data_IF_740430967549
#
_entry.id   IF_740430967549
#
_cell.length_a   1.000
_cell.length_b   1.000
_cell.length_c   1.000
_cell.angle_alpha   90.00
_cell.angle_beta   90.00
_cell.angle_gamma   90.00
#
_symmetry.space_group_name_H-M   'P 1'
#
loop_
_entity.id
_entity.type
_entity.pdbx_description
1 polymer ?
#
# COMPACT_ATOMS: atom_id res chain seq x y z
N UNK A 1 -50.07 -3.55 37.34
CA UNK A 1 -48.31 -2.74 37.50
C UNK A 1 -47.95 -4.24 36.75
N UNK A 2 -47.76 -4.01 35.58
CA UNK A 2 -46.47 -3.57 34.62
C UNK A 2 -45.56 -4.29 33.97
N UNK A 3 -45.38 -5.00 32.82
CA UNK A 3 -44.71 -6.21 32.52
C UNK A 3 -43.55 -5.49 32.14
N UNK A 4 -42.29 -5.47 32.19
CA UNK A 4 -41.15 -5.54 31.20
C UNK A 4 -40.04 -7.04 30.88
N UNK A 5 -40.74 -7.81 30.15
CA UNK A 5 -39.18 -8.86 29.52
C UNK A 5 -38.33 -7.36 28.66
N UNK A 6 -36.93 -7.84 29.24
CA UNK A 6 -35.66 -6.61 27.94
C UNK A 6 -34.92 -8.08 28.15
N UNK A 7 -34.76 -8.96 27.19
CA UNK A 7 -33.50 -9.36 27.03
C UNK A 7 -32.31 -8.24 26.34
N UNK A 8 -30.86 -8.48 26.93
CA UNK A 8 -30.14 -7.52 26.43
C UNK A 8 -28.52 -8.87 26.56
N UNK A 9 -28.54 -10.02 25.19
CA UNK A 9 -27.69 -9.94 24.73
C UNK A 9 -25.74 -9.82 25.08
N UNK A 10 -25.56 -10.54 24.77
CA UNK A 10 -23.68 -10.78 24.50
C UNK A 10 -23.13 -9.95 23.32
N UNK A 11 -22.87 -9.06 23.85
CA UNK A 11 -21.81 -8.69 22.92
C UNK A 11 -20.76 -8.73 22.83
N UNK A 12 -19.94 -9.88 22.21
CA UNK A 12 -18.56 -10.25 22.25
C UNK A 12 -18.28 -9.05 20.93
N UNK A 13 -17.33 -8.14 21.66
CA UNK A 13 -16.75 -7.26 20.67
C UNK A 13 -15.49 -8.02 20.24
N UNK A 14 -15.73 -8.80 19.41
CA UNK A 14 -14.53 -9.07 18.25
C UNK A 14 -13.99 -7.85 17.88
N UNK A 15 -12.44 -7.68 18.05
CA UNK A 15 -12.02 -6.63 17.30
C UNK A 15 -11.53 -7.13 15.65
N UNK A 16 -11.81 -5.86 15.05
CA UNK A 16 -10.99 -5.70 13.65
C UNK A 16 -10.55 -4.01 14.26
N UNK A 17 -9.21 -3.78 14.14
CA UNK A 17 -8.31 -2.59 13.73
C UNK A 17 -8.17 -3.28 12.18
N UNK A 18 -9.27 -2.39 11.07
CA UNK A 18 -8.61 -2.60 9.99
C UNK A 18 -7.63 -1.43 9.83
N UNK A 19 -6.31 -1.93 9.84
CA UNK A 19 -5.28 -1.23 9.64
C UNK A 19 -6.19 -0.68 8.08
N UNK A 20 -6.45 0.86 7.91
CA UNK A 20 -6.35 1.81 7.02
C UNK A 20 -5.04 1.74 6.57
N UNK A 21 -4.38 0.83 4.79
CA UNK A 21 -3.35 1.32 4.62
C UNK A 21 -3.03 2.60 4.42
N UNK A 22 -3.13 3.52 5.13
CA UNK A 22 -2.99 5.19 4.67
C UNK A 22 -1.37 5.30 4.70
N UNK A 23 -0.69 5.27 4.15
CA UNK A 23 0.85 5.04 3.74
C UNK A 23 0.91 6.40 4.01
N UNK A 24 1.42 5.87 5.70
CA UNK A 24 2.16 7.52 6.50
C UNK A 24 2.59 8.86 5.10
N UNK A 25 3.09 10.23 6.21
CA UNK A 25 3.94 10.78 5.40
C UNK A 25 5.23 10.29 5.27
N UNK A 26 6.11 9.79 6.06
CA UNK A 26 7.13 9.43 5.80
C UNK A 26 7.37 8.13 4.42
N UNK A 27 6.50 7.49 4.66
CA UNK A 27 6.55 6.60 3.11
C UNK A 27 6.33 7.13 2.03
N UNK A 28 5.39 8.14 2.12
CA UNK A 28 5.04 9.14 1.01
C UNK A 28 6.79 9.80 0.59
N UNK A 29 7.28 10.14 1.10
CA UNK A 29 8.40 11.00 0.77
C UNK A 29 9.63 9.88 0.57
N UNK A 30 9.49 8.56 1.01
CA UNK A 30 10.17 7.43 0.23
C UNK A 30 9.91 7.34 -1.59
N UNK A 31 8.66 7.42 -1.63
CA UNK A 31 7.83 7.52 -2.57
C UNK A 31 8.34 8.53 -3.80
N UNK A 32 8.42 9.84 -3.28
CA UNK A 32 8.84 11.11 -3.91
C UNK A 32 10.41 11.11 -4.04
N UNK A 33 10.99 10.38 -3.60
CA UNK A 33 12.27 10.47 -3.18
C UNK A 33 12.81 9.31 -4.64
N UNK A 34 12.25 7.97 -4.77
CA UNK A 34 12.16 7.20 -5.58
C UNK A 34 11.96 7.81 -7.04
N UNK A 35 11.02 8.38 -7.12
CA UNK A 35 10.00 9.67 -8.67
C UNK A 35 11.05 10.32 -8.76
N UNK A 36 12.17 11.47 -7.87
CA UNK A 36 13.63 11.80 -8.61
C UNK A 36 14.22 11.43 -8.74
N UNK A 37 14.63 9.80 -8.84
CA UNK A 37 15.63 9.57 -9.55
C UNK A 37 15.28 9.05 -10.90
N UNK A 38 14.67 9.17 -11.42
CA UNK A 38 13.74 8.40 -12.58
C UNK A 38 14.84 8.58 -13.55
N UNK A 39 15.80 9.61 -13.78
CA UNK A 39 16.98 9.86 -14.19
C UNK A 39 18.10 8.82 -14.39
N UNK A 40 18.36 8.38 -13.07
CA UNK A 40 19.02 7.52 -12.52
C UNK A 40 19.05 5.87 -12.92
N UNK A 41 17.68 5.88 -12.89
CA UNK A 41 17.06 4.53 -13.05
C UNK A 41 16.72 4.23 -14.81
N UNK A 42 17.46 5.34 -15.49
CA UNK A 42 17.35 5.42 -17.16
C UNK A 42 15.93 5.92 -17.92
N UNK A 43 15.09 6.15 -16.69
CA UNK A 43 13.33 7.15 -17.13
C UNK A 43 14.12 8.55 -17.31
N UNK A 44 13.12 8.85 -17.84
CA UNK A 44 12.90 10.71 -18.17
C UNK A 44 12.26 11.66 -16.77
N UNK A 45 12.49 12.40 -16.68
CA UNK A 45 11.84 13.01 -15.20
C UNK A 45 10.45 13.20 -15.16
N UNK A 46 9.83 12.27 -14.29
CA UNK A 46 8.41 12.26 -14.41
C UNK A 46 7.77 11.09 -14.88
N UNK A 47 8.46 10.39 -15.65
CA UNK A 47 8.05 9.28 -16.55
C UNK A 47 7.61 8.13 -15.47
N UNK A 48 6.40 7.98 -14.86
CA UNK A 48 5.93 7.03 -13.73
C UNK A 48 5.39 5.80 -14.56
N UNK A 49 5.58 5.92 -15.59
CA UNK A 49 5.10 4.53 -16.55
C UNK A 49 6.75 3.78 -16.49
N UNK A 50 7.37 4.81 -17.06
CA UNK A 50 8.97 4.01 -17.28
C UNK A 50 9.46 3.38 -15.74
N UNK A 51 9.44 3.99 -14.37
CA UNK A 51 9.98 3.92 -13.75
C UNK A 51 8.82 2.80 -12.72
N UNK A 52 7.90 2.28 -13.42
CA UNK A 52 7.11 1.06 -12.68
C UNK A 52 7.58 -0.23 -13.70
N UNK A 53 8.37 -0.28 -14.84
CA UNK A 53 9.03 -0.86 -15.07
C UNK A 53 10.18 -1.32 -14.70
N UNK A 54 10.99 -0.59 -13.72
CA UNK A 54 12.34 -0.99 -13.12
C UNK A 54 11.85 -1.55 -11.59
N UNK A 55 12.18 -2.21 -11.68
CA UNK A 55 12.72 -3.41 -10.17
C UNK A 55 12.89 -2.45 -9.31
N UNK A 56 14.03 -1.72 -9.50
CA UNK A 56 14.82 -1.10 -8.85
C UNK A 56 13.95 0.38 -8.32
N UNK A 57 13.04 0.91 -8.95
CA UNK A 57 11.84 1.58 -8.16
C UNK A 57 11.29 1.29 -6.95
N UNK A 58 10.72 -0.29 -7.13
CA UNK A 58 10.24 -0.79 -6.14
C UNK A 58 11.12 -1.16 -5.10
N UNK A 59 12.28 -1.73 -5.27
CA UNK A 59 13.36 -2.00 -4.28
C UNK A 59 13.43 -0.45 -3.49
N UNK A 60 14.07 0.47 -4.16
CA UNK A 60 14.34 1.36 -3.58
C UNK A 60 13.36 1.76 -2.64
N UNK A 61 11.72 1.82 -3.08
CA UNK A 61 10.44 2.72 -1.82
C UNK A 61 10.84 1.30 -0.90
N UNK A 62 10.51 -0.06 -1.04
CA UNK A 62 10.49 -0.66 -0.10
C UNK A 62 11.70 -0.48 1.35
N UNK A 63 13.24 -0.46 0.05
CA UNK A 63 14.04 0.02 0.98
C UNK A 63 14.20 1.28 2.00
N UNK A 64 13.92 2.27 1.37
CA UNK A 64 13.55 3.54 1.91
C UNK A 64 12.66 3.27 3.08
N UNK A 65 11.55 2.59 3.02
CA UNK A 65 10.44 2.41 3.70
C UNK A 65 11.04 1.96 5.11
N UNK A 66 11.87 0.32 4.29
CA UNK A 66 12.08 -0.15 5.79
C UNK A 66 13.56 0.31 6.89
N UNK A 67 14.02 1.21 6.43
CA UNK A 67 15.10 2.05 6.81
C UNK A 67 14.80 3.62 7.72
N UNK A 68 14.04 4.22 6.65
CA UNK A 68 13.56 5.45 7.42
C UNK A 68 12.18 5.34 8.23
N UNK A 69 11.02 4.64 7.51
CA UNK A 69 9.75 4.23 8.24
C UNK A 69 9.50 3.33 9.00
N UNK A 70 9.84 3.39 10.29
CA UNK A 70 9.81 2.32 10.99
C UNK A 70 8.16 1.84 11.47
N UNK A 71 7.75 2.46 11.18
CA UNK A 71 6.25 2.47 11.18
C UNK A 71 4.90 1.95 10.56
N UNK A 72 5.98 2.11 9.28
CA UNK A 72 5.06 1.71 7.82
C UNK A 72 5.16 0.78 7.36
N UNK A 73 4.81 -0.20 6.84
CA UNK A 73 4.96 -1.97 6.11
C UNK A 73 4.92 -1.19 5.12
N UNK A 74 6.51 -1.46 4.37
CA UNK A 74 7.21 -1.65 3.23
C UNK A 74 6.50 -2.36 1.90
N UNK A 75 6.25 -3.34 2.11
CA UNK A 75 4.88 -4.20 0.57
C UNK A 75 4.40 -3.73 1.00
N UNK A 76 3.46 -3.26 1.75
CA UNK A 76 2.15 -2.07 1.40
C UNK A 76 2.43 -0.74 0.74
N UNK A 77 3.66 -0.30 1.13
CA UNK A 77 3.77 0.84 0.82
C UNK A 77 4.05 1.03 -0.95
N UNK A 78 4.98 -0.34 -1.30
CA UNK A 78 5.50 -0.70 -2.52
C UNK A 78 3.98 -1.05 -3.57
N UNK A 79 2.66 -1.61 -3.29
CA UNK A 79 1.84 -1.86 -3.51
C UNK A 79 0.97 -0.72 -3.79
N UNK A 80 1.13 -0.12 -2.80
CA UNK A 80 0.63 1.80 -3.16
C UNK A 80 1.74 2.44 -4.06
N UNK A 81 2.39 2.39 -3.85
CA UNK A 81 3.31 3.00 -5.21
C UNK A 81 3.08 2.62 -6.50
N UNK A 82 3.18 1.26 -6.27
CA UNK A 82 2.42 0.94 -8.11
C UNK A 82 1.49 0.75 -8.71
N UNK A 83 0.07 0.50 -7.25
CA UNK A 83 -1.07 1.24 -7.37
C UNK A 83 -1.22 2.39 -8.38
N UNK A 84 -0.25 3.26 -8.53
CA UNK A 84 0.08 4.53 -9.40
C UNK A 84 0.49 4.16 -10.35
N UNK A 85 0.52 3.79 -10.82
CA UNK A 85 1.45 3.00 -12.34
C UNK A 85 0.39 3.03 -13.21
N UNK A 86 0.67 4.27 -14.54
CA UNK A 86 -0.62 3.55 -15.19
C UNK A 86 -0.90 2.32 -15.61
N UNK A 87 -2.30 2.37 -15.55
CA UNK A 87 -2.65 0.63 -16.31
C UNK A 87 -2.13 0.43 -17.66
N UNK A 88 -1.22 0.08 -17.71
CA UNK A 88 -0.14 -1.25 -18.85
C UNK A 88 0.56 -1.92 -19.04
N UNK A 89 0.84 -2.65 -17.48
CA UNK A 89 1.80 -3.14 -17.26
C UNK A 89 1.72 -4.41 -15.85
N UNK A 90 0.31 -4.65 -15.23
CA UNK A 90 0.05 -5.57 -14.88
C UNK A 90 -0.95 -6.59 -15.25
N UNK A 91 -0.96 -7.56 -15.93
CA UNK A 91 -1.72 -8.97 -16.48
C UNK A 91 -2.15 -9.02 -14.68
N UNK A 92 -3.29 -8.84 -14.39
CA UNK A 92 -3.61 -9.65 -13.09
C UNK A 92 -3.75 -11.19 -12.86
N UNK A 93 -2.21 -11.19 -12.61
CA UNK A 93 -2.14 -13.18 -12.61
C UNK A 93 -2.67 -13.41 -11.13
N UNK A 94 -4.04 -13.15 -10.98
CA UNK A 94 -5.65 -13.90 -10.56
C UNK A 94 -5.95 -13.75 -11.09
N UNK A 95 -6.26 -15.21 -11.69
CA UNK A 95 -6.87 -15.97 -12.23
C UNK A 95 -7.98 -16.42 -10.30
N UNK A 96 -9.19 -16.10 -10.07
CA UNK A 96 -10.18 -16.70 -9.03
C UNK A 96 -9.56 -17.65 -9.21
N UNK A 97 -9.26 -18.53 -8.35
CA UNK A 97 -9.52 -20.11 -8.10
C UNK A 97 -11.08 -20.01 -7.13
N UNK A 98 -12.26 -20.13 -7.69
CA UNK A 98 -13.17 -20.43 -6.79
C UNK A 98 -13.02 -22.14 -6.19
N UNK A 99 -12.80 -22.44 -5.16
CA UNK A 99 -13.72 -23.45 -4.10
C UNK A 99 -13.92 -23.36 -2.83
#
# INVERSE_FOLDING_TARGET
MKTTILSMVLLAAASMVGADVSVGECAQMCIGNMNNKASELGCSSGDLACLCKSDNYAFGVRDCTAQACPNDDSAAVVSAALAACPSGSMSPMITPLAE
#
